data_IF_163346543268
#
_entry.id   IF_163346543268
#
_cell.length_a   1.000
_cell.length_b   1.000
_cell.length_c   1.000
_cell.angle_alpha   90.00
_cell.angle_beta   90.00
_cell.angle_gamma   90.00
#
_symmetry.space_group_name_H-M   'P 1'
#
loop_
_entity.id
_entity.type
_entity.pdbx_description
1 polymer ?
#
# COMPACT_ATOMS: atom_id res chain seq x y z
N UNK A 1 16.82 9.11 -13.15
CA UNK A 1 15.85 7.34 -13.24
C UNK A 1 15.07 7.35 -12.32
N UNK A 2 13.51 7.69 -11.88
CA UNK A 2 12.91 7.38 -10.62
C UNK A 2 12.83 6.62 -9.68
N UNK A 3 13.46 6.72 -8.77
CA UNK A 3 13.28 5.43 -7.77
C UNK A 3 12.21 4.81 -7.50
N UNK A 4 11.90 4.02 -6.88
CA UNK A 4 10.35 3.30 -6.40
C UNK A 4 9.35 4.10 -5.44
N UNK A 5 9.59 4.46 -4.92
CA UNK A 5 8.84 5.83 -3.81
C UNK A 5 8.78 6.82 -4.40
N UNK A 6 9.31 7.31 -5.57
CA UNK A 6 9.09 8.83 -6.46
C UNK A 6 7.78 7.86 -7.45
N UNK A 7 8.05 6.83 -7.94
CA UNK A 7 6.87 6.16 -9.06
C UNK A 7 5.92 5.95 -8.15
N UNK A 8 5.55 5.19 -7.36
CA UNK A 8 4.90 5.04 -6.45
C UNK A 8 3.88 5.91 -5.82
N UNK A 9 4.55 7.25 -5.87
CA UNK A 9 3.83 8.40 -4.89
C UNK A 9 3.54 9.11 -6.09
N UNK A 10 4.07 9.10 -7.26
CA UNK A 10 3.54 9.90 -8.78
C UNK A 10 2.07 9.03 -9.25
N UNK A 11 1.94 7.59 -9.23
CA UNK A 11 0.91 6.86 -9.50
C UNK A 11 -0.19 7.26 -8.41
N UNK A 12 -0.17 7.73 -7.17
CA UNK A 12 -0.91 7.44 -6.34
C UNK A 12 -1.21 8.56 -6.70
N UNK A 13 -0.58 9.81 -6.83
CA UNK A 13 -1.23 11.57 -6.94
C UNK A 13 -1.64 11.53 -8.38
N UNK A 14 -1.65 10.40 -9.61
CA UNK A 14 -2.45 10.44 -10.72
C UNK A 14 -3.83 10.04 -10.49
N UNK A 15 -3.87 9.48 -8.94
CA UNK A 15 -5.26 9.39 -9.05
C UNK A 15 -5.43 7.68 -8.75
N UNK A 16 -4.72 7.24 -8.86
CA UNK A 16 -4.77 5.32 -8.68
C UNK A 16 -4.58 5.45 -6.91
N UNK A 17 -5.19 4.31 -6.38
CA UNK A 17 -4.99 3.61 -5.01
C UNK A 17 -3.49 3.44 -4.30
N UNK A 18 -3.70 3.19 -2.97
CA UNK A 18 -2.38 2.68 -2.72
C UNK A 18 -1.72 1.58 -3.16
N UNK A 19 -2.29 0.86 -3.48
CA UNK A 19 -2.40 -0.73 -4.18
C UNK A 19 -1.81 -0.87 -4.91
N UNK A 20 -2.32 -0.37 -5.87
CA UNK A 20 -1.96 0.00 -7.55
C UNK A 20 -0.60 0.52 -7.32
N UNK A 21 -0.50 1.80 -6.27
CA UNK A 21 1.24 3.02 -6.55
C UNK A 21 2.12 1.62 -5.63
N UNK A 22 1.55 1.07 -5.14
CA UNK A 22 3.25 0.05 -4.54
C UNK A 22 3.45 -1.00 -5.60
N UNK A 23 2.26 -1.46 -6.19
CA UNK A 23 2.41 -2.78 -7.07
C UNK A 23 3.22 -2.11 -8.51
N UNK A 24 2.68 -1.09 -8.94
CA UNK A 24 3.00 -0.20 -9.94
C UNK A 24 4.69 -0.02 -9.95
N UNK A 25 4.88 0.22 -8.77
CA UNK A 25 6.64 0.57 -8.66
C UNK A 25 7.66 -0.69 -8.52
N UNK A 26 7.19 -1.74 -8.25
CA UNK A 26 7.30 -3.10 -8.87
C UNK A 26 7.00 -3.84 -9.78
N UNK A 27 6.47 -3.32 -10.97
CA UNK A 27 5.91 -4.07 -11.55
C UNK A 27 6.96 -4.94 -12.87
N UNK A 28 8.08 -3.95 -13.22
CA UNK A 28 8.94 -3.89 -14.20
C UNK A 28 9.58 -5.17 -13.36
N UNK A 29 9.86 -5.25 -12.10
CA UNK A 29 11.22 -6.63 -11.46
C UNK A 29 9.77 -7.43 -11.09
N UNK A 30 8.83 -7.69 -10.94
CA UNK A 30 8.12 -8.11 -11.36
C UNK A 30 7.67 -9.18 -12.21
N UNK A 31 7.90 -8.43 -13.78
CA UNK A 31 8.00 -8.55 -14.87
C UNK A 31 6.30 -8.79 -15.16
N UNK A 32 5.56 -8.05 -14.53
CA UNK A 32 4.18 -8.05 -15.55
C UNK A 32 3.67 -6.50 -15.92
N UNK A 33 2.94 -7.16 -16.50
CA UNK A 33 1.80 -5.62 -17.44
C UNK A 33 1.33 -5.20 -16.62
N UNK A 34 1.63 -3.79 -16.77
CA UNK A 34 1.07 -2.68 -16.02
C UNK A 34 -0.16 -2.53 -16.05
N UNK A 35 -1.01 -2.84 -17.14
CA UNK A 35 -2.36 -3.45 -16.93
C UNK A 35 -3.12 -4.10 -16.31
N UNK A 36 -2.56 -5.31 -15.77
CA UNK A 36 -2.87 -6.33 -15.39
C UNK A 36 -2.46 -5.77 -13.90
N UNK A 37 -1.62 -4.92 -13.54
CA UNK A 37 -1.01 -4.67 -12.38
C UNK A 37 -2.45 -3.64 -11.73
N UNK A 38 -2.56 -2.86 -12.39
CA UNK A 38 -3.53 -1.77 -12.25
C UNK A 38 -5.38 -2.58 -12.03
N UNK A 39 -5.35 -3.44 -12.31
CA UNK A 39 -6.78 -4.34 -12.59
C UNK A 39 -6.47 -5.41 -11.72
N UNK A 40 -5.03 -6.37 -11.25
CA UNK A 40 -5.77 -6.92 -9.91
C UNK A 40 -6.14 -6.27 -8.74
N UNK A 41 -5.34 -5.18 -8.82
CA UNK A 41 -4.91 -4.26 -7.36
C UNK A 41 -6.00 -3.19 -6.66
N UNK A 42 -6.77 -3.24 -8.03
CA UNK A 42 -7.92 -1.94 -8.08
C UNK A 42 -8.63 -2.10 -6.94
N UNK A 43 -9.12 -3.09 -6.48
CA UNK A 43 -10.42 -3.20 -5.55
C UNK A 43 -9.45 -3.33 -4.05
N UNK A 44 -8.10 -3.09 -3.71
CA UNK A 44 -7.46 -3.17 -2.72
C UNK A 44 -7.63 -1.76 -1.96
N UNK A 45 -8.10 -0.60 -2.50
CA UNK A 45 -7.70 0.84 -2.21
C UNK A 45 -8.72 1.32 -0.96
N UNK A 46 -8.22 2.36 -0.04
CA UNK A 46 -9.23 2.30 1.16
C UNK A 46 -9.48 1.38 2.15
N UNK A 47 -8.35 0.45 2.29
CA UNK A 47 -8.68 -0.67 2.84
C UNK A 47 -8.99 -1.60 2.65
N UNK A 48 -9.08 -2.31 1.25
CA UNK A 48 -9.93 -3.11 0.35
C UNK A 48 -11.40 -2.15 0.27
N UNK A 49 -11.91 -1.87 -0.88
CA UNK A 49 -12.64 -1.57 -1.27
C UNK A 49 -13.60 -0.35 -0.80
N UNK A 50 -12.97 0.39 0.25
CA UNK A 50 -12.97 1.64 1.25
C UNK A 50 -13.63 1.08 2.14
N UNK A 51 -13.82 -0.31 2.99
CA UNK A 51 -13.65 -0.24 3.95
C UNK A 51 -13.02 -0.19 4.74
N UNK A 52 -11.78 -0.12 4.87
CA UNK A 52 -11.13 0.25 5.50
C UNK A 52 -10.54 -1.11 6.83
N UNK A 53 -10.03 -2.29 6.00
CA UNK A 53 -9.63 -3.02 6.45
C UNK A 53 -7.67 -2.86 6.13
N UNK A 54 -6.97 -3.77 6.03
CA UNK A 54 -5.29 -3.44 5.88
C UNK A 54 -5.36 -2.59 4.83
N UNK A 55 -4.42 -1.86 4.88
CA UNK A 55 -4.17 -0.63 4.66
C UNK A 55 -3.59 -1.02 2.66
N UNK A 56 -3.84 -0.32 1.89
CA UNK A 56 -3.57 -0.35 0.07
C UNK A 56 -1.67 -0.67 0.17
N UNK A 57 -1.66 0.05 0.57
CA UNK A 57 0.24 -0.27 0.92
C UNK A 57 0.93 -1.14 1.33
N UNK A 58 0.25 -2.16 2.53
CA UNK A 58 0.17 -2.94 3.29
C UNK A 58 0.03 -4.41 2.06
N UNK A 59 -1.29 -4.55 1.85
CA UNK A 59 -1.60 -5.30 0.87
C UNK A 59 -0.76 -5.56 -0.15
N UNK A 60 -0.29 -4.57 -1.47
CA UNK A 60 0.16 -4.15 -2.31
C UNK A 60 1.49 -4.33 -1.80
N UNK A 61 1.84 -4.19 -0.82
CA UNK A 61 3.04 -4.94 -0.80
C UNK A 61 3.40 -6.44 -0.65
N UNK A 62 2.20 -7.06 -0.07
CA UNK A 62 2.20 -7.92 0.33
C UNK A 62 2.11 -8.95 -1.23
N UNK A 63 1.47 -8.67 -2.38
CA UNK A 63 1.83 -8.75 -3.32
C UNK A 63 2.88 -9.00 -4.58
N UNK A 64 3.50 -7.83 -4.01
CA UNK A 64 5.19 -7.71 -4.37
C UNK A 64 5.80 -8.87 -3.73
N UNK A 65 6.19 -9.23 -2.81
CA UNK A 65 6.93 -9.81 -1.69
C UNK A 65 6.60 -11.24 -2.20
N UNK A 66 5.04 -11.62 -2.61
CA UNK A 66 4.90 -12.58 -3.33
C UNK A 66 5.15 -13.22 -4.60
N UNK A 67 5.45 -12.14 -5.47
CA UNK A 67 5.84 -11.86 -6.47
C UNK A 67 8.11 -12.21 -5.96
N UNK A 68 8.44 -11.51 -5.29
CA UNK A 68 9.87 -11.87 -5.09
C UNK A 68 10.24 -12.91 -4.37
N UNK A 69 9.08 -13.95 -3.99
CA UNK A 69 9.90 -14.67 -3.03
C UNK A 69 9.24 -16.09 -3.74
N UNK A 70 9.39 -16.08 -5.07
CA UNK A 70 9.73 -17.21 -5.58
C UNK A 70 8.62 -18.55 -5.57
N UNK A 71 7.47 -18.12 -4.97
CA UNK A 71 6.51 -18.62 -4.59
C UNK A 71 6.76 -19.67 -4.17
N UNK A 72 7.65 -19.89 -2.56
CA UNK A 72 7.24 -20.71 -1.40
C UNK A 72 6.14 -20.13 -0.49
N UNK A 73 5.14 -20.52 -0.60
CA UNK A 73 3.63 -20.00 0.37
C UNK A 73 4.86 -19.73 1.90
N UNK A 74 5.90 -21.14 2.43
CA UNK A 74 6.32 -20.63 3.88
C UNK A 74 7.23 -19.42 3.76
N UNK A 75 8.04 -19.41 3.21
CA UNK A 75 8.88 -17.86 2.84
C UNK A 75 8.19 -16.47 2.86
N UNK A 76 6.60 -16.79 1.63
CA UNK A 76 6.04 -15.45 1.57
C UNK A 76 5.46 -15.16 2.60
N UNK A 77 4.91 -16.11 3.59
CA UNK A 77 4.29 -16.03 4.87
C UNK A 77 5.22 -15.79 6.35
N UNK A 78 6.66 -15.94 6.26
CA UNK A 78 7.51 -15.17 6.87
C UNK A 78 8.20 -13.77 6.98
N UNK A 79 7.89 -13.62 5.18
CA UNK A 79 8.23 -12.23 4.78
C UNK A 79 6.84 -11.36 4.89
N UNK A 80 5.52 -11.49 4.78
CA UNK A 80 4.36 -10.79 5.01
C UNK A 80 4.42 -10.31 6.86
N UNK A 81 4.95 -11.79 7.83
CA UNK A 81 5.13 -11.29 8.92
C UNK A 81 6.16 -10.36 9.61
N UNK A 82 6.98 -10.31 8.48
CA UNK A 82 8.56 -9.71 8.94
C UNK A 82 8.01 -7.97 8.56
N UNK A 83 7.41 -8.10 7.48
CA UNK A 83 7.07 -6.51 7.42
C UNK A 83 6.12 -5.97 8.03
N UNK A 84 5.13 -6.78 8.32
CA UNK A 84 4.11 -6.52 9.12
C UNK A 84 4.22 -5.98 10.53
N UNK A 85 5.13 -6.53 11.26
CA UNK A 85 6.03 -6.42 12.66
C UNK A 85 6.59 -4.98 12.39
N UNK A 86 7.40 -4.93 11.17
CA UNK A 86 8.16 -3.60 11.20
C UNK A 86 7.00 -2.62 11.20
N UNK A 87 6.22 -3.17 10.36
CA UNK A 87 5.16 -1.19 9.91
C UNK A 87 4.51 -1.30 11.13
N UNK A 88 3.59 -2.33 11.54
CA UNK A 88 3.06 -1.73 12.84
C UNK A 88 3.98 -1.23 13.99
N UNK A 89 5.30 -1.28 14.05
CA UNK A 89 6.18 -1.41 15.08
C UNK A 89 6.24 0.36 14.52
N UNK A 90 6.25 0.89 13.45
CA UNK A 90 6.67 2.22 12.87
C UNK A 90 5.39 3.04 12.62
N UNK A 91 4.25 2.15 12.21
CA UNK A 91 3.02 3.50 12.31
C UNK A 91 1.86 2.99 12.79
N UNK A 92 1.95 2.23 14.00
CA UNK A 92 1.05 1.45 14.80
C UNK A 92 0.13 1.13 14.90
N UNK A 93 0.01 0.63 13.44
CA UNK A 93 -1.47 -0.33 12.80
C UNK A 93 -1.51 -0.94 11.22
N UNK A 94 -1.62 -2.07 11.13
CA UNK A 94 -2.02 -2.20 9.63
C UNK A 94 -3.26 -1.70 8.54
N UNK A 95 -3.93 -1.42 9.48
CA UNK A 95 -5.43 -1.03 9.00
C UNK A 95 -5.70 0.37 8.86
N UNK A 96 -6.29 0.91 7.82
CA UNK A 96 -6.74 1.90 7.05
C UNK A 96 -7.59 2.58 7.99
N UNK A 97 -8.29 2.22 8.74
CA UNK A 97 -9.23 3.31 9.63
C UNK A 97 -8.70 3.42 10.77
N UNK A 98 -7.58 3.10 11.37
CA UNK A 98 -6.50 3.16 12.00
C UNK A 98 -5.48 4.34 11.89
N UNK A 99 -4.82 3.82 11.00
CA UNK A 99 -3.89 5.10 10.38
C UNK A 99 -4.44 6.24 10.01
N UNK A 100 -5.74 5.90 9.60
CA UNK A 100 -6.14 7.78 8.99
C UNK A 100 -6.91 8.07 9.77
N UNK A 101 -7.53 7.39 10.53
CA UNK A 101 -8.31 8.29 12.12
C UNK A 101 -9.39 8.32 11.57
N UNK A 102 -9.70 8.24 10.39
CA UNK A 102 -11.32 8.70 9.61
C UNK A 102 -11.83 7.52 9.38
N UNK A 103 -13.26 7.49 9.39
CA UNK A 103 -14.62 6.74 8.92
C UNK A 103 -14.92 7.46 7.69
N UNK A 104 -14.80 6.06 6.74
CA UNK A 104 -15.09 6.62 5.78
C UNK A 104 -16.75 6.45 5.05
N UNK A 105 -17.09 5.57 6.33
CA UNK A 105 -18.59 5.17 5.99
C UNK A 105 -19.63 6.50 6.46
N UNK A 106 -18.74 7.81 6.78
CA UNK A 106 -19.79 9.01 7.48
C UNK A 106 -19.37 10.11 6.32
N UNK A 107 -20.00 11.18 6.12
CA UNK A 107 -19.63 12.23 5.95
C UNK A 107 -18.83 12.86 6.49
N UNK A 108 -18.82 13.12 7.77
CA UNK A 108 -17.90 13.65 8.44
C UNK A 108 -16.43 12.82 8.23
N UNK A 109 -16.11 11.56 8.33
CA UNK A 109 -15.23 11.43 8.03
C UNK A 109 -14.13 11.63 6.99
N UNK A 110 -15.18 11.57 5.60
CA UNK A 110 -14.59 12.15 3.89
C UNK A 110 -14.38 13.35 4.04
N UNK A 111 -14.90 14.24 5.15
CA UNK A 111 -14.96 15.45 5.14
C UNK A 111 -13.13 15.72 5.62
N UNK A 112 -13.15 14.93 7.05
CA UNK A 112 -11.95 15.18 7.86
C UNK A 112 -10.92 14.38 6.78
N UNK A 113 -10.65 13.62 5.80
CA UNK A 113 -10.11 12.61 5.27
C UNK A 113 -9.45 14.13 4.49
N UNK A 114 -10.62 14.69 3.86
CA UNK A 114 -9.85 15.67 2.65
C UNK A 114 -9.37 16.96 3.42
N UNK A 115 -9.36 17.39 4.13
CA UNK A 115 -9.78 19.07 4.89
C UNK A 115 -8.55 18.76 5.88
N UNK A 116 -8.06 17.36 5.93
CA UNK A 116 -6.90 17.88 6.99
C UNK A 116 -5.50 16.83 6.52
N UNK A 117 -5.68 16.90 5.06
CA UNK A 117 -4.88 16.45 4.08
C UNK A 117 -3.85 15.08 4.55
N UNK A 118 -5.26 14.33 5.07
CA UNK A 118 -4.65 13.04 5.42
C UNK A 118 -4.10 12.28 4.81
N UNK A 119 -4.60 12.28 3.21
CA UNK A 119 -4.44 11.70 2.07
C UNK A 119 -2.42 11.95 1.53
N UNK A 120 -1.98 13.14 2.25
CA UNK A 120 -0.70 13.22 1.27
C UNK A 120 -0.07 13.09 2.79
N UNK A 121 -0.22 13.41 4.06
CA UNK A 121 0.22 12.82 5.40
C UNK A 121 0.45 11.46 5.94
N UNK A 122 -0.88 11.18 5.77
CA UNK A 122 -0.79 9.24 5.80
C UNK A 122 -0.61 8.40 5.16
N UNK A 123 -1.45 8.75 3.72
CA UNK A 123 -1.24 7.49 2.63
C UNK A 123 0.39 7.51 1.89
N UNK A 124 0.43 9.18 1.66
CA UNK A 124 2.07 8.90 1.65
C UNK A 124 3.35 8.06 2.31
N UNK A 125 2.95 8.62 3.44
CA UNK A 125 4.27 7.90 4.59
C UNK A 125 3.92 6.32 4.41
N UNK A 126 2.80 5.78 3.98
CA UNK A 126 2.12 4.18 4.38
C UNK A 126 2.80 3.74 2.88
N UNK A 127 2.69 4.54 1.83
CA UNK A 127 3.48 3.85 0.81
C UNK A 127 4.91 4.01 0.54
N UNK A 128 5.61 5.04 0.97
CA UNK A 128 6.50 5.29 1.24
C UNK A 128 7.66 4.36 2.14
N UNK A 129 7.16 3.91 3.31
CA UNK A 129 7.50 2.98 4.53
C UNK A 129 7.11 1.83 3.81
N UNK A 130 5.93 1.40 3.02
CA UNK A 130 5.55 -0.24 2.65
C UNK A 130 6.91 -0.28 1.21
N UNK A 131 7.72 0.71 0.82
CA UNK A 131 8.79 0.41 -0.33
C UNK A 131 9.82 0.22 0.58
N UNK A 132 10.57 1.25 1.58
CA UNK A 132 11.25 1.14 2.29
C UNK A 132 11.64 -0.47 3.29
N UNK A 133 10.68 -0.88 3.60
CA UNK A 133 10.42 -2.19 4.11
C UNK A 133 10.48 -2.83 3.24
N UNK A 134 10.44 -3.16 2.03
CA UNK A 134 10.10 -4.07 1.04
C UNK A 134 11.93 -4.21 0.38
N UNK A 135 12.31 -3.22 0.46
CA UNK A 135 13.55 -3.48 -0.29
C UNK A 135 14.63 -3.53 1.18
N UNK A 136 14.11 -3.59 2.22
CA UNK A 136 15.40 -4.13 3.55
C UNK A 136 14.85 -5.61 3.46
N UNK A 137 14.06 -6.25 3.36
CA UNK A 137 14.03 -7.58 3.46
C UNK A 137 14.46 -8.39 2.43
#
# INVERSE_FOLDING_TARGET
MKNKIEIALSTFDSGRNCAQSVLTAYSQQCNYKLEDVLAISSGFGGGMGSMQHTCGAVTGAFMVLGCLTNKDNNEINKSIQKFSKIFINELGSLDCGDLTGCDFSTTEGTTKFTNNNIREKVCHTCISKSIEIIDSL
#
